data_IF_573960916340
#
_entry.id   IF_573960916340
#
_cell.length_a   1.000
_cell.length_b   1.000
_cell.length_c   1.000
_cell.angle_alpha   90.00
_cell.angle_beta   90.00
_cell.angle_gamma   90.00
#
_symmetry.space_group_name_H-M   'P 1'
#
loop_
_entity.id
_entity.type
_entity.pdbx_description
1 polymer ?
#
# COMPACT_ATOMS: atom_id res chain seq x y z
N UNK A 1 -2.24 -5.52 -13.77
CA UNK A 1 -2.81 -4.46 -13.05
C UNK A 1 -3.94 -3.92 -14.06
N UNK A 2 -5.38 -3.31 -13.34
CA UNK A 2 -6.02 -2.70 -14.48
C UNK A 2 -6.09 -1.43 -14.54
N UNK A 3 -6.68 -1.32 -15.31
CA UNK A 3 -6.47 -0.04 -16.23
C UNK A 3 -6.98 1.46 -15.24
N UNK A 4 -7.82 1.03 -14.27
CA UNK A 4 -8.10 2.35 -13.15
C UNK A 4 -6.63 2.55 -12.08
N UNK A 5 -6.39 1.25 -12.15
CA UNK A 5 -5.22 1.01 -10.85
C UNK A 5 -4.39 2.04 -11.81
N UNK A 6 -3.51 1.54 -13.27
CA UNK A 6 -3.13 2.64 -13.77
C UNK A 6 -3.30 3.94 -13.67
N UNK A 7 -4.55 4.00 -13.83
CA UNK A 7 -4.86 6.13 -13.58
C UNK A 7 -5.05 6.19 -12.33
N UNK A 8 -5.28 5.60 -11.16
CA UNK A 8 -5.01 6.28 -9.90
C UNK A 8 -3.56 6.30 -9.95
N UNK A 9 -2.56 5.31 -9.90
CA UNK A 9 -1.32 5.74 -10.24
C UNK A 9 -0.82 6.99 -10.44
N UNK A 10 -0.95 7.13 -11.46
CA UNK A 10 -0.69 8.10 -12.68
C UNK A 10 -1.45 9.67 -11.53
N UNK A 11 -2.63 9.44 -11.27
CA UNK A 11 -3.05 11.01 -10.61
C UNK A 11 -1.72 10.83 -9.49
N UNK A 12 -1.20 10.26 -8.40
CA UNK A 12 -0.57 10.38 -7.53
C UNK A 12 0.79 10.68 -8.17
N UNK A 13 1.22 10.69 -9.03
CA UNK A 13 2.64 11.11 -10.11
C UNK A 13 2.27 12.74 -10.30
N UNK A 14 1.24 12.58 -11.20
CA UNK A 14 0.84 14.01 -11.63
C UNK A 14 0.88 15.13 -10.08
N UNK A 15 0.62 14.63 -9.16
CA UNK A 15 0.08 15.41 -7.60
C UNK A 15 1.47 15.68 -7.61
N UNK A 16 2.31 15.18 -7.56
CA UNK A 16 4.05 15.22 -7.24
C UNK A 16 4.34 16.41 -8.08
N UNK A 17 4.12 16.09 -9.06
CA UNK A 17 4.60 16.73 -10.30
C UNK A 17 3.91 18.10 -10.52
N UNK A 18 2.49 18.40 -10.16
CA UNK A 18 1.76 19.58 -9.94
C UNK A 18 2.34 20.25 -8.42
N UNK A 19 2.87 19.70 -7.70
CA UNK A 19 3.27 20.65 -6.43
C UNK A 19 1.83 20.18 -5.15
N UNK A 20 0.69 19.12 -5.68
CA UNK A 20 -0.77 19.51 -4.78
C UNK A 20 -0.71 18.49 -4.05
N UNK A 21 -0.68 19.06 -2.78
CA UNK A 21 -0.73 17.67 -1.36
C UNK A 21 -2.43 17.50 -1.42
N UNK A 22 -3.11 18.20 -1.33
CA UNK A 22 -4.53 17.90 -1.39
C UNK A 22 -5.00 16.64 -2.30
N UNK A 23 -4.36 16.86 -3.75
CA UNK A 23 -4.41 15.86 -4.36
C UNK A 23 -4.02 14.88 -4.41
N UNK A 24 -2.62 14.72 -4.27
CA UNK A 24 -2.07 13.46 -3.36
C UNK A 24 -2.34 12.84 -2.52
N UNK A 25 -2.96 13.08 -1.46
CA UNK A 25 -3.92 12.38 -0.35
C UNK A 25 -5.46 11.57 -1.17
N UNK A 26 -5.66 12.29 -1.63
CA UNK A 26 -7.16 11.64 -2.65
C UNK A 26 -7.04 10.96 -3.95
N UNK A 27 -5.55 11.06 -4.36
CA UNK A 27 -5.37 10.00 -5.33
C UNK A 27 -4.38 8.72 -4.34
N UNK A 28 -3.69 9.08 -3.09
CA UNK A 28 -3.09 7.77 -2.37
C UNK A 28 -4.47 6.68 -2.19
N UNK A 29 -5.73 7.43 -1.82
CA UNK A 29 -6.77 6.75 -1.21
C UNK A 29 -7.83 6.03 -2.21
N UNK A 30 -7.57 6.68 -3.97
CA UNK A 30 -8.18 5.64 -4.77
C UNK A 30 -7.21 4.59 -5.23
N UNK A 31 -5.83 4.92 -5.39
CA UNK A 31 -4.87 3.73 -5.39
C UNK A 31 -4.94 2.85 -3.93
N UNK A 32 -5.06 2.58 -2.86
CA UNK A 32 -5.22 1.81 -1.78
C UNK A 32 -6.74 1.02 -2.34
N UNK A 33 -7.43 1.35 -3.17
CA UNK A 33 -8.32 1.06 -3.23
C UNK A 33 -8.91 -0.07 -4.22
N UNK A 34 -7.85 0.84 -5.43
CA UNK A 34 -7.91 -0.28 -6.77
C UNK A 34 -6.78 -0.93 -6.62
N UNK A 35 -5.91 -0.60 -6.18
CA UNK A 35 -4.17 -1.95 -5.75
C UNK A 35 -3.54 -1.52 -4.59
N UNK A 36 -3.75 -2.60 -3.56
CA UNK A 36 -3.29 -2.47 -2.51
C UNK A 36 -1.56 -2.36 -2.22
N UNK A 37 -1.41 -3.34 -2.62
CA UNK A 37 0.08 -3.70 -3.38
C UNK A 37 1.15 -2.48 -4.17
N UNK A 38 0.25 -1.92 -5.19
CA UNK A 38 0.55 -0.41 -5.69
C UNK A 38 0.52 0.62 -4.48
N UNK A 39 -0.04 1.00 -4.03
CA UNK A 39 -0.66 1.92 -2.79
C UNK A 39 1.09 1.40 -2.06
N UNK A 40 0.78 0.41 -1.41
CA UNK A 40 2.25 0.43 -0.95
C UNK A 40 3.93 0.80 -1.21
N UNK A 41 3.73 0.11 -2.75
CA UNK A 41 4.58 0.39 -3.64
C UNK A 41 4.66 1.82 -3.78
N UNK A 42 3.64 2.98 -3.97
CA UNK A 42 4.24 4.20 -4.15
C UNK A 42 4.28 4.94 -2.76
N UNK A 43 3.70 4.37 -1.41
CA UNK A 43 4.06 4.88 -0.11
C UNK A 43 5.34 4.93 -0.30
N UNK A 44 6.33 3.68 -0.69
CA UNK A 44 7.53 3.20 -0.38
C UNK A 44 8.55 4.24 -1.23
N UNK A 45 8.35 4.41 -2.61
CA UNK A 45 8.84 5.27 -3.28
C UNK A 45 8.60 6.89 -3.14
N UNK A 46 7.48 7.08 -2.58
CA UNK A 46 7.44 8.14 -1.65
C UNK A 46 8.47 8.81 -0.64
N UNK A 47 9.09 7.72 0.21
CA UNK A 47 9.62 8.08 1.54
C UNK A 47 10.81 7.58 1.36
N UNK A 48 11.27 6.66 0.39
CA UNK A 48 12.45 6.46 0.13
C UNK A 48 13.44 7.81 -0.42
N UNK A 49 14.14 8.22 0.30
CA UNK A 49 15.16 9.35 0.11
C UNK A 49 16.10 8.69 -0.10
N UNK A 50 16.86 6.96 -0.23
CA UNK A 50 18.38 6.63 -0.42
C UNK A 50 18.34 5.97 -2.15
N UNK A 51 17.05 7.36 -2.93
CA UNK A 51 17.23 7.06 -4.56
C UNK A 51 19.06 6.96 -5.06
N UNK A 52 19.18 6.13 -5.57
CA UNK A 52 20.16 5.53 -7.06
C UNK A 52 19.79 6.68 -7.73
N UNK A 53 20.97 7.20 -8.02
CA UNK A 53 20.90 8.14 -9.05
C UNK A 53 21.07 7.69 -10.31
N UNK A 54 21.73 6.47 -10.60
CA UNK A 54 21.55 5.21 -11.69
C UNK A 54 20.81 4.19 -11.52
N UNK A 55 20.00 3.96 -12.36
CA UNK A 55 19.45 2.39 -12.30
C UNK A 55 19.82 1.66 -13.89
N UNK A 56 20.25 0.52 -13.25
CA UNK A 56 20.38 -0.69 -14.21
C UNK A 56 19.19 -0.78 -15.62
N UNK A 57 19.41 -0.72 -16.74
CA UNK A 57 18.87 -1.04 -17.36
C UNK A 57 17.74 -2.44 -17.58
N UNK A 58 18.89 -3.22 -16.77
CA UNK A 58 18.05 -4.80 -17.51
C UNK A 58 17.81 -5.59 -15.38
N UNK A 59 17.80 -4.37 -14.82
CA UNK A 59 17.24 -4.70 -13.23
C UNK A 59 15.52 -4.80 -13.88
N UNK A 60 15.31 -5.91 -13.24
CA UNK A 60 13.37 -6.34 -13.25
C UNK A 60 12.56 -5.32 -12.16
N UNK A 61 13.52 -4.56 -11.24
CA UNK A 61 12.94 -3.84 -10.22
C UNK A 61 12.40 -2.33 -11.40
N UNK A 62 10.98 -2.23 -10.49
CA UNK A 62 10.51 -1.06 -11.61
C UNK A 62 11.62 -0.21 -10.93
N UNK A 63 11.71 1.19 -12.45
CA UNK A 63 11.71 2.50 -11.68
C UNK A 63 10.99 2.88 -11.24
N UNK A 64 11.68 4.15 -9.64
CA UNK A 64 10.83 4.54 -8.79
C UNK A 64 10.14 5.95 -9.63
N UNK A 65 9.01 5.90 -9.50
CA UNK A 65 7.83 7.36 -10.20
C UNK A 65 8.47 8.50 -9.23
N UNK A 66 9.43 8.21 -8.42
CA UNK A 66 9.95 9.90 -7.45
C UNK A 66 10.71 10.28 -7.28
N UNK A 67 11.52 11.20 -6.85
CA UNK A 67 13.04 11.72 -7.29
C UNK A 67 12.99 12.21 -6.06
N UNK A 68 14.05 12.36 -5.07
CA UNK A 68 13.85 12.78 -3.63
C UNK A 68 15.51 13.98 -3.82
N UNK A 69 15.26 15.06 -3.74
CA UNK A 69 16.30 16.26 -3.79
C UNK A 69 15.91 17.47 -2.83
N UNK A 70 16.96 17.97 -1.92
CA UNK A 70 17.09 19.64 -0.98
C UNK A 70 15.22 18.85 -0.53
N UNK A 71 15.41 17.81 -0.09
CA UNK A 71 13.95 17.64 1.25
C UNK A 71 12.83 18.16 0.87
N UNK A 72 12.87 17.67 -0.92
CA UNK A 72 11.35 18.04 -1.64
C UNK A 72 11.34 16.16 -2.30
N UNK A 73 10.28 16.23 -2.71
CA UNK A 73 10.03 15.03 -3.73
C UNK A 73 9.20 15.34 -4.85
N UNK A 74 9.81 14.98 -5.90
CA UNK A 74 9.38 15.73 -7.58
C UNK A 74 8.99 14.08 -8.34
N UNK A 75 8.59 14.55 -9.49
CA UNK A 75 8.39 13.45 -9.96
C UNK A 75 9.54 13.01 -10.64
N UNK A 76 9.63 11.60 -11.21
CA UNK A 76 11.05 11.11 -11.26
C UNK A 76 10.96 11.04 -13.24
N UNK A 77 11.48 11.46 -13.99
CA UNK A 77 11.85 11.37 -15.37
C UNK A 77 12.90 10.64 -15.97
N UNK A 78 13.29 9.78 -16.58
CA UNK A 78 14.67 9.10 -16.39
C UNK A 78 15.12 9.37 -18.12
N UNK A 79 16.54 9.91 -18.03
CA UNK A 79 17.39 10.17 -19.28
C UNK A 79 18.17 8.51 -19.75
N UNK A 80 18.94 8.81 -20.80
CA UNK A 80 19.45 7.77 -20.96
C UNK A 80 20.81 7.91 -20.49
N UNK A 81 21.79 7.51 -19.74
CA UNK A 81 22.73 7.64 -18.99
C UNK A 81 23.88 6.72 -19.70
N UNK A 82 24.85 6.14 -19.34
CA UNK A 82 25.86 5.43 -19.84
C UNK A 82 25.58 3.65 -20.11
N UNK A 83 26.27 3.03 -20.53
CA UNK A 83 25.52 1.75 -21.79
C UNK A 83 24.99 1.02 -20.49
N UNK A 84 24.20 0.99 -20.54
CA UNK A 84 23.27 0.19 -19.59
C UNK A 84 22.25 0.67 -18.46
N UNK A 85 22.33 2.36 -18.41
CA UNK A 85 22.18 2.82 -17.38
C UNK A 85 21.45 3.39 -17.50
N UNK A 86 20.33 4.44 -17.01
CA UNK A 86 19.39 5.35 -16.96
C UNK A 86 19.35 6.06 -15.78
N UNK A 87 19.79 7.70 -15.85
CA UNK A 87 19.86 8.45 -14.89
C UNK A 87 18.30 9.09 -14.35
N UNK A 88 18.26 9.39 -13.09
CA UNK A 88 17.12 9.66 -12.29
C UNK A 88 17.05 11.76 -13.15
N UNK A 89 16.06 12.47 -12.74
CA UNK A 89 15.77 13.53 -12.72
C UNK A 89 14.82 14.06 -12.30
N UNK A 90 14.41 15.30 -11.51
CA UNK A 90 13.60 16.01 -11.10
C UNK A 90 12.67 16.57 -12.59
N UNK A 91 11.37 16.07 -11.96
CA UNK A 91 10.02 16.62 -12.56
C UNK A 91 9.44 17.37 -12.10
N UNK A 92 8.76 18.93 -12.45
CA UNK A 92 7.56 19.11 -11.59
C UNK A 92 7.88 20.50 -10.98
N UNK A 93 6.72 20.99 -9.76
CA UNK A 93 7.42 21.98 -8.69
C UNK A 93 7.65 21.02 -7.19
N UNK A 94 7.71 19.82 -7.42
CA UNK A 94 7.55 18.77 -6.47
C UNK A 94 6.42 19.73 -5.29
N UNK A 95 6.86 18.34 -3.81
CA UNK A 95 6.32 18.51 -2.74
C UNK A 95 7.49 18.48 -1.76
N UNK A 96 7.52 19.34 -0.75
CA UNK A 96 8.02 19.33 0.52
C UNK A 96 7.92 17.53 1.39
N UNK A 97 9.24 17.00 1.51
CA UNK A 97 9.22 16.00 1.79
C UNK A 97 8.42 15.67 3.37
N UNK A 98 8.62 16.85 3.77
CA UNK A 98 7.76 17.14 5.28
C UNK A 98 6.09 16.93 4.96
N UNK A 99 5.56 17.24 4.09
CA UNK A 99 3.97 17.23 4.12
C UNK A 99 3.77 15.98 3.32
N UNK A 100 4.95 15.42 2.44
CA UNK A 100 4.71 13.83 2.19
C UNK A 100 4.70 13.07 2.91
N UNK A 101 5.10 12.87 3.97
CA UNK A 101 5.06 12.08 4.92
C UNK A 101 4.20 12.27 6.10
N UNK A 102 3.98 13.17 6.15
CA UNK A 102 2.57 13.70 6.81
C UNK A 102 1.10 12.97 6.29
N UNK A 103 1.53 13.43 5.19
CA UNK A 103 0.24 13.14 4.25
C UNK A 103 0.14 11.22 3.82
N UNK A 104 1.05 10.85 3.60
CA UNK A 104 1.59 9.34 3.48
C UNK A 104 1.15 8.59 4.93
N UNK A 105 1.31 9.20 6.21
CA UNK A 105 1.03 8.30 7.52
C UNK A 105 -0.12 8.82 7.49
N UNK A 106 -0.79 9.75 7.45
CA UNK A 106 -2.13 9.86 7.62
C UNK A 106 -3.07 8.82 6.63
N UNK A 107 -2.83 8.78 5.55
CA UNK A 107 -3.53 7.76 4.48
C UNK A 107 -3.67 6.06 4.76
N UNK A 108 -1.61 6.10 4.95
CA UNK A 108 -1.79 5.27 5.36
C UNK A 108 -2.42 4.34 6.69
N UNK A 109 -2.26 5.07 8.32
CA UNK A 109 -3.20 4.92 8.89
C UNK A 109 -4.66 4.52 8.81
N UNK A 110 -5.48 5.01 7.62
CA UNK A 110 -6.64 5.39 7.48
C UNK A 110 -7.15 3.88 6.85
N UNK A 111 -6.03 3.28 6.01
CA UNK A 111 -5.70 2.37 5.16
C UNK A 111 -5.86 0.70 6.23
N UNK A 112 -4.69 1.05 7.10
CA UNK A 112 -4.09 -0.21 8.14
C UNK A 112 -5.52 0.14 9.10
N UNK A 113 -6.09 0.61 9.47
CA UNK A 113 -7.55 1.14 10.44
C UNK A 113 -8.20 0.12 9.45
N UNK A 114 -8.48 0.55 8.08
CA UNK A 114 -9.63 -0.37 7.65
C UNK A 114 -9.52 -2.31 7.32
N UNK A 115 -7.84 -2.25 6.82
CA UNK A 115 -7.72 -3.60 7.18
C UNK A 115 -7.62 -4.19 8.32
N UNK A 116 -7.58 -3.50 9.80
CA UNK A 116 -7.92 -3.95 10.75
C UNK A 116 -9.41 -4.37 11.10
N UNK A 117 -9.90 -3.57 10.68
CA UNK A 117 -11.32 -3.70 11.38
C UNK A 117 -12.32 -4.70 10.18
N UNK A 118 -11.76 -4.86 8.72
CA UNK A 118 -11.68 -6.56 7.97
C UNK A 118 -11.57 -7.70 8.74
N UNK A 119 -10.59 -7.30 9.26
CA UNK A 119 -9.50 -8.76 10.21
C UNK A 119 -10.54 -8.80 11.48
N UNK A 120 -11.16 -7.53 12.00
CA UNK A 120 -12.10 -7.87 13.08
C UNK A 120 -13.78 -8.34 13.10
N UNK A 121 -14.46 -7.79 11.82
CA UNK A 121 -15.14 -8.20 11.73
C UNK A 121 -15.23 -10.09 10.93
N UNK A 122 -14.22 -10.58 10.68
CA UNK A 122 -14.33 -12.06 10.52
C UNK A 122 -14.22 -13.26 11.83
N UNK A 123 -14.44 -12.43 13.04
CA UNK A 123 -14.49 -12.49 14.41
C UNK A 123 -15.92 -13.03 14.51
N UNK A 124 -16.63 -11.76 13.89
CA UNK A 124 -18.52 -11.88 14.27
C UNK A 124 -18.82 -12.79 13.65
N UNK A 125 -18.64 -12.59 12.09
CA UNK A 125 -18.98 -13.73 10.79
C UNK A 125 -18.64 -14.70 11.14
N UNK A 126 -17.29 -15.49 12.33
CA UNK A 126 -17.06 -17.00 12.73
C UNK A 126 -18.21 -16.75 14.17
N UNK A 127 -18.74 -16.10 14.71
CA UNK A 127 -19.42 -16.44 15.83
C UNK A 127 -20.83 -16.59 15.30
N UNK A 128 -21.55 -15.54 14.10
CA UNK A 128 -22.40 -15.87 13.21
C UNK A 128 -22.71 -17.54 12.99
N UNK A 129 -21.18 -17.88 12.46
CA UNK A 129 -21.16 -18.95 11.72
C UNK A 129 -21.81 -20.17 12.42
N UNK A 130 -20.99 -19.96 14.03
CA UNK A 130 -21.31 -21.11 15.12
C UNK A 130 -23.04 -21.23 15.38
N UNK A 131 -23.37 -20.16 15.40
CA UNK A 131 -25.00 -20.16 15.71
C UNK A 131 -25.81 -20.88 14.91
N UNK A 132 -25.95 -20.51 13.41
CA UNK A 132 -25.84 -20.90 12.49
C UNK A 132 -25.57 -22.88 12.46
N UNK A 133 -24.50 -23.00 13.54
CA UNK A 133 -24.32 -24.29 12.82
C UNK A 133 -24.27 -25.19 14.51
N UNK A 134 -25.39 -24.79 15.30
CA UNK A 134 -25.53 -25.54 16.36
C UNK A 134 -26.55 -26.32 16.64
N UNK A 135 -27.48 -26.41 15.46
CA UNK A 135 -28.71 -27.62 15.25
C UNK A 135 -27.70 -28.36 14.42
N UNK A 136 -26.64 -29.00 14.19
CA UNK A 136 -26.48 -29.52 13.37
C UNK A 136 -26.05 -30.94 14.01
N UNK A 137 -25.71 -32.22 13.40
CA UNK A 137 -25.12 -33.93 14.15
C UNK A 137 -24.13 -33.29 14.87
N UNK A 138 -23.56 -34.37 15.64
CA UNK A 138 -22.94 -34.59 16.84
C UNK A 138 -20.96 -34.55 15.91
N UNK A 139 -21.26 -35.29 14.30
CA UNK A 139 -20.16 -35.60 13.90
C UNK A 139 -19.81 -33.99 13.84
N UNK A 140 -21.20 -32.66 13.01
CA UNK A 140 -20.91 -31.67 12.08
C UNK A 140 -20.34 -30.90 13.27
N UNK A 141 -21.05 -30.83 14.56
CA UNK A 141 -20.15 -29.87 15.55
C UNK A 141 -18.70 -30.43 16.00
N UNK A 142 -18.42 -31.53 15.81
CA UNK A 142 -17.04 -32.02 16.46
C UNK A 142 -16.08 -31.33 14.82
N UNK A 143 -16.51 -31.28 13.77
CA UNK A 143 -15.80 -30.69 12.30
C UNK A 143 -15.90 -29.65 12.30
N UNK A 144 -16.91 -28.76 12.68
CA UNK A 144 -16.80 -27.20 12.92
C UNK A 144 -16.28 -26.41 13.94
N UNK A 145 -16.46 -27.20 15.07
CA UNK A 145 -15.14 -27.10 16.21
C UNK A 145 -13.70 -26.89 15.90
N UNK A 146 -13.10 -28.36 15.08
CA UNK A 146 -12.19 -27.80 14.55
C UNK A 146 -11.88 -26.53 13.76
N UNK A 147 -12.42 -26.28 12.57
CA UNK A 147 -12.94 -25.55 11.66
C UNK A 147 -12.63 -23.65 12.71
N UNK A 148 -13.15 -23.74 13.93
CA UNK A 148 -13.63 -22.60 14.19
C UNK A 148 -12.38 -22.87 15.49
N UNK A 149 -11.19 -23.39 16.01
CA UNK A 149 -10.16 -23.66 16.27
C UNK A 149 -8.71 -23.12 15.04
N UNK A 150 -8.80 -23.15 14.16
CA UNK A 150 -7.92 -22.83 13.00
C UNK A 150 -8.01 -21.45 12.19
N UNK A 151 -9.69 -21.06 12.39
CA UNK A 151 -9.71 -19.90 12.02
C UNK A 151 -9.77 -18.71 13.12
N UNK A 152 -9.62 -19.34 14.33
CA UNK A 152 -9.48 -18.35 15.44
C UNK A 152 -7.84 -18.03 15.38
N UNK A 153 -7.07 -19.31 15.24
CA UNK A 153 -6.23 -19.08 14.94
C UNK A 153 -5.38 -18.58 13.97
N UNK A 154 -5.87 -18.49 12.69
CA UNK A 154 -5.68 -17.89 11.52
C UNK A 154 -5.96 -16.21 11.76
N UNK A 155 -6.84 -15.75 11.98
CA UNK A 155 -7.63 -14.25 13.16
C UNK A 155 -6.30 -13.57 13.25
N UNK A 156 -5.88 -14.02 14.50
CA UNK A 156 -4.63 -14.03 15.75
C UNK A 156 -3.38 -13.54 14.67
N UNK A 157 -3.19 -14.64 13.90
CA UNK A 157 -1.60 -14.35 12.69
C UNK A 157 -2.30 -13.28 11.98
N UNK A 158 -3.05 -13.00 11.56
CA UNK A 158 -3.23 -11.78 10.54
C UNK A 158 -3.81 -10.50 11.55
N UNK A 159 -3.58 -10.59 12.67
CA UNK A 159 -3.45 -9.52 13.83
C UNK A 159 -2.13 -9.44 14.17
N UNK A 160 -1.71 -10.56 14.13
CA UNK A 160 -0.06 -9.84 14.29
C UNK A 160 0.83 -9.57 13.42
N UNK A 161 0.42 -9.92 11.87
CA UNK A 161 0.83 -9.79 10.61
C UNK A 161 0.75 -7.78 10.50
N UNK A 162 -0.29 -7.53 10.52
CA UNK A 162 -0.88 -6.28 11.00
C UNK A 162 -0.28 -5.39 11.71
N UNK A 163 -0.43 -5.82 12.96
CA UNK A 163 0.59 -5.04 14.04
C UNK A 163 1.60 -5.07 14.10
N UNK A 164 2.43 -3.55 13.86
CA UNK A 164 3.81 -3.34 13.68
C UNK A 164 4.19 -3.50 15.48
N UNK A 165 5.12 -4.82 15.21
CA UNK A 165 6.26 -4.97 16.36
C UNK A 165 6.85 -3.42 16.81
N UNK A 166 5.97 -3.10 17.64
CA UNK A 166 6.83 -1.58 18.48
C UNK A 166 8.09 -1.59 18.43
#
# INVERSE_FOLDING_TARGET
MSDQAKHDKQAVIDAVVGGDISRLASALKRVSRSSPSGFLGVCRDLLETEQREQFFIVDTCSLPYTYHADGMVFGATYTNGDVFFRRAHPSGTGLALVDVQRTVAEVRSEYEADVMKKVGELKERLIELDLLLDGHSAVDHSISGLARADLTKGQALLLAAITPNK
#
